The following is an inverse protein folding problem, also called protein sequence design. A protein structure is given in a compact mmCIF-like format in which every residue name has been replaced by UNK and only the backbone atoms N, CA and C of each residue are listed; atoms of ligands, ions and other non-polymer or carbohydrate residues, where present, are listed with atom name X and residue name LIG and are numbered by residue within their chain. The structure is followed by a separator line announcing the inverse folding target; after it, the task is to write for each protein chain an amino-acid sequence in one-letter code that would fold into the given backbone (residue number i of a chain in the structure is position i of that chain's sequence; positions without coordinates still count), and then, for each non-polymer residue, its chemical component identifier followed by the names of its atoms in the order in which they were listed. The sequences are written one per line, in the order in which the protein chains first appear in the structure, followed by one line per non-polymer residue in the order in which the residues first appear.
data_IF_004840228539
#
_entry.id   IF_004840228539
#
_cell.length_a   1.000
_cell.length_b   1.000
_cell.length_c   1.000
_cell.angle_alpha   90.00
_cell.angle_beta   90.00
_cell.angle_gamma   90.00
#
_symmetry.space_group_name_H-M   'P 1'
#
loop_
_entity.id
_entity.type
_entity.pdbx_description
1 polymer ?
#
# COMPACT_ATOMS: atom_id res chain seq x y z
N UNK A 1 2.60 -1.09 19.85
CA UNK A 1 2.71 -2.41 18.70
C UNK A 1 1.23 -2.89 18.15
N UNK A 2 0.95 -1.59 17.83
CA UNK A 2 -0.24 -1.53 16.86
C UNK A 2 -0.02 -1.30 15.56
N UNK A 3 0.50 -1.07 15.18
CA UNK A 3 0.73 -0.46 13.29
C UNK A 3 1.27 -1.42 12.22
N UNK A 4 0.61 -3.05 12.55
CA UNK A 4 1.13 -4.23 11.62
C UNK A 4 -0.27 -4.80 11.16
N UNK A 5 -1.46 -4.70 11.42
CA UNK A 5 -2.22 -5.23 10.79
C UNK A 5 -2.81 -5.78 9.32
N UNK A 6 -2.80 -4.85 8.62
CA UNK A 6 -2.46 -5.03 7.16
C UNK A 6 -0.93 -5.12 6.74
N UNK A 7 0.30 -4.74 7.20
CA UNK A 7 1.33 -4.91 7.00
C UNK A 7 1.94 -6.21 6.90
N UNK A 8 0.82 -7.09 7.78
CA UNK A 8 1.72 -8.42 8.23
C UNK A 8 0.89 -9.67 7.42
N UNK A 9 -0.04 -9.31 6.48
CA UNK A 9 -0.86 -10.03 5.71
C UNK A 9 -1.31 -9.49 4.41
N UNK A 10 -0.98 -8.85 4.08
CA UNK A 10 -1.66 -8.37 2.45
C UNK A 10 0.26 -8.17 1.82
N UNK A 11 0.04 -9.06 0.95
CA UNK A 11 1.41 -9.17 -0.32
C UNK A 11 2.75 -9.20 0.77
N UNK A 12 3.08 -10.30 1.61
CA UNK A 12 4.08 -10.42 2.07
C UNK A 12 5.55 -10.94 1.45
N UNK A 13 5.21 -11.36 -0.22
CA UNK A 13 5.92 -11.67 -0.87
C UNK A 13 6.81 -10.81 -1.18
N UNK A 14 6.38 -9.55 -1.41
CA UNK A 14 7.01 -7.97 -1.76
C UNK A 14 7.61 -7.74 -0.63
N UNK A 15 7.39 -7.73 0.53
CA UNK A 15 7.97 -6.71 1.53
C UNK A 15 8.75 -6.70 1.73
N UNK A 16 10.06 -8.07 1.98
CA UNK A 16 11.22 -8.55 2.35
C UNK A 16 12.03 -7.75 1.28
N UNK A 17 11.95 -7.86 -0.57
CA UNK A 17 12.52 -7.23 -0.76
C UNK A 17 12.63 -5.84 -1.26
N UNK A 18 11.33 -5.36 -1.16
CA UNK A 18 11.60 -4.07 -0.74
C UNK A 18 11.95 -3.73 0.21
N UNK A 19 11.85 -3.90 1.24
CA UNK A 19 12.44 -3.55 2.79
C UNK A 19 13.96 -3.87 2.65
N UNK A 20 14.90 -4.65 2.06
CA UNK A 20 16.29 -4.66 1.81
C UNK A 20 16.62 -4.10 0.96
N UNK A 21 16.26 -3.22 -0.41
CA UNK A 21 16.19 -2.63 -1.19
C UNK A 21 16.49 -1.37 -0.14
N UNK A 22 15.21 -1.02 0.47
CA UNK A 22 15.18 0.29 1.22
C UNK A 22 16.27 0.46 2.14
N UNK A 23 16.20 -0.06 3.37
CA UNK A 23 17.83 -1.11 4.15
C UNK A 23 19.19 -0.30 3.82
N UNK A 24 18.90 -0.75 1.96
CA UNK A 24 20.49 -0.73 1.63
C UNK A 24 20.54 0.84 1.13
N UNK A 25 19.66 1.31 0.58
CA UNK A 25 19.65 2.41 0.24
C UNK A 25 19.52 3.58 1.21
N UNK A 26 19.01 3.47 2.71
CA UNK A 26 19.13 4.20 3.77
C UNK A 26 20.63 4.31 4.65
N UNK A 27 21.36 2.75 4.05
CA UNK A 27 22.32 2.11 4.95
C UNK A 27 23.69 3.19 4.30
N UNK A 28 23.73 2.37 2.83
CA UNK A 28 24.60 2.60 2.00
C UNK A 28 24.87 3.78 1.43
N UNK A 29 23.71 4.13 0.81
CA UNK A 29 23.76 6.33 -0.07
C UNK A 29 23.71 6.92 0.93
N UNK A 30 22.60 6.77 2.25
CA UNK A 30 22.19 8.08 2.86
C UNK A 30 23.40 8.86 4.13
N UNK A 31 24.09 7.30 4.22
CA UNK A 31 24.91 7.34 5.82
C UNK A 31 23.86 7.73 7.00
N UNK A 32 22.78 7.38 6.63
CA UNK A 32 22.40 7.80 8.20
C UNK A 32 22.47 6.58 9.10
N UNK A 33 22.66 7.33 10.57
CA UNK A 33 22.99 6.49 12.02
C UNK A 33 21.46 5.96 12.10
N UNK A 34 21.84 4.68 12.05
CA UNK A 34 20.10 3.67 12.51
C UNK A 34 21.02 3.89 14.19
N UNK A 35 19.56 3.84 14.60
CA UNK A 35 18.84 4.32 14.85
C UNK A 35 18.23 5.86 15.10
N UNK A 36 17.59 6.20 13.70
CA UNK A 36 17.02 7.67 13.36
C UNK A 36 15.86 7.25 13.45
N UNK A 37 14.68 8.35 14.02
CA UNK A 37 13.49 8.19 13.15
C UNK A 37 13.01 8.47 11.90
N UNK A 38 14.04 9.84 11.74
CA UNK A 38 13.67 10.19 10.07
C UNK A 38 14.22 8.81 8.84
N UNK A 39 15.54 8.26 9.69
CA UNK A 39 15.78 6.95 8.61
C UNK A 39 14.37 5.83 8.25
N UNK A 40 13.68 5.68 9.43
CA UNK A 40 12.30 4.91 9.45
C UNK A 40 11.46 5.53 8.46
N UNK A 41 11.10 6.93 8.74
CA UNK A 41 9.96 7.50 7.90
C UNK A 41 10.63 7.28 6.50
N UNK A 42 11.67 8.23 5.95
CA UNK A 42 12.19 7.63 4.70
C UNK A 42 12.04 6.33 4.06
N UNK A 43 12.72 5.30 4.59
CA UNK A 43 12.28 3.88 4.45
C UNK A 43 10.83 3.32 4.06
N UNK A 44 9.79 4.08 4.68
CA UNK A 44 9.01 3.91 4.44
C UNK A 44 8.53 4.03 3.39
N UNK A 45 8.28 5.13 2.86
CA UNK A 45 8.41 6.38 1.97
C UNK A 45 8.60 5.58 0.88
N UNK A 46 9.65 5.44 0.84
CA UNK A 46 10.97 4.64 -0.10
C UNK A 46 10.39 3.31 -0.95
N UNK A 47 9.72 2.35 0.25
CA UNK A 47 8.99 1.38 0.20
C UNK A 47 7.89 1.59 -0.72
N UNK A 48 7.29 2.24 -0.30
CA UNK A 48 5.71 2.52 -1.25
C UNK A 48 5.88 3.68 -2.77
N UNK A 49 7.00 4.33 -2.49
CA UNK A 49 7.23 4.76 -3.74
C UNK A 49 7.90 3.64 -5.01
N UNK A 50 8.47 2.76 -4.08
CA UNK A 50 8.20 1.79 -5.46
C UNK A 50 7.83 0.62 -5.41
N UNK A 51 6.96 0.31 -4.86
CA UNK A 51 5.78 -0.12 -5.11
C UNK A 51 4.56 0.18 -5.68
N UNK A 52 4.71 1.70 -5.67
CA UNK A 52 3.77 2.52 -6.60
C UNK A 52 4.30 2.79 -8.05
N UNK A 53 5.65 2.96 -8.16
CA UNK A 53 6.32 2.58 -9.95
C UNK A 53 6.52 1.12 -9.68
N UNK A 54 6.68 -0.22 -9.74
CA UNK A 54 5.84 -1.63 -9.69
C UNK A 54 4.93 -1.24 -10.22
N UNK A 55 3.63 -0.88 -9.85
CA UNK A 55 1.92 -0.80 -10.08
C UNK A 55 2.09 0.05 -11.57
N UNK A 56 2.49 1.44 -11.43
CA UNK A 56 2.73 1.98 -12.91
C UNK A 56 3.23 1.44 -14.22
N UNK A 57 4.50 0.56 -13.81
CA UNK A 57 4.99 -0.21 -15.08
C UNK A 57 3.87 -1.43 -15.26
N UNK A 58 3.15 -1.98 -14.40
CA UNK A 58 1.94 -3.35 -14.47
C UNK A 58 0.93 -2.67 -15.47
N UNK A 59 0.10 -1.15 -14.61
CA UNK A 59 -0.53 -0.74 -15.96
C UNK A 59 -0.18 -0.11 -16.84
N UNK A 60 0.90 0.08 -17.21
CA UNK A 60 1.65 0.36 -18.65
C UNK A 60 1.56 -0.57 -19.00
N UNK A 61 2.16 -2.06 -18.50
CA UNK A 61 1.71 -3.03 -19.88
C UNK A 61 0.24 -3.20 -20.03
N UNK A 62 -1.00 -3.28 -19.02
CA UNK A 62 -2.04 -3.27 -19.74
C UNK A 62 -2.69 -1.82 -20.36
N UNK A 63 -1.90 -1.61 -20.38
CA UNK A 63 -2.39 -0.24 -21.73
C UNK A 63 -2.57 1.48 -20.89
N UNK A 64 -2.47 1.56 -19.40
CA UNK A 64 -2.60 2.69 -18.70
C UNK A 64 -1.78 3.56 -18.83
N UNK A 65 -1.51 5.17 -19.26
CA UNK A 65 -0.39 5.81 -19.25
C UNK A 65 -0.40 6.25 -17.76
N UNK A 66 1.39 6.40 -17.65
CA UNK A 66 1.54 6.70 -16.61
C UNK A 66 0.70 8.22 -15.84
N UNK A 67 0.32 9.32 -16.86
CA UNK A 67 -0.63 10.04 -15.46
C UNK A 67 -1.87 9.74 -15.58
N UNK A 68 -2.11 8.52 -15.98
CA UNK A 68 -3.62 8.08 -15.55
C UNK A 68 -3.54 6.98 -14.54
N UNK A 69 -2.69 6.19 -14.10
CA UNK A 69 -2.50 5.65 -13.30
C UNK A 69 -2.37 5.63 -11.88
N UNK A 70 -3.58 5.42 -11.07
CA UNK A 70 -3.68 5.92 -9.89
C UNK A 70 -3.04 4.88 -8.68
N UNK A 71 -1.95 4.49 -9.06
CA UNK A 71 -0.58 3.54 -8.55
C UNK A 71 -0.29 5.18 -7.28
N UNK A 72 0.00 6.29 -8.34
CA UNK A 72 1.00 7.28 -7.29
C UNK A 72 0.16 7.59 -6.04
N UNK A 73 -1.27 8.20 -6.72
CA UNK A 73 -1.98 8.12 -5.80
C UNK A 73 -2.18 7.28 -4.38
N UNK A 74 -2.88 6.06 -4.77
CA UNK A 74 -2.93 4.88 -3.81
C UNK A 74 -1.60 4.71 -2.60
N UNK A 75 -0.71 4.27 -3.34
CA UNK A 75 0.71 3.95 -2.86
C UNK A 75 1.70 4.95 -2.01
N UNK A 76 1.60 6.32 -2.44
CA UNK A 76 2.38 7.27 -2.18
C UNK A 76 0.89 7.87 -0.45
N UNK A 77 -0.06 7.85 -0.61
CA UNK A 77 -0.94 7.91 0.57
C UNK A 77 -0.80 6.94 1.82
N UNK A 78 -0.22 5.60 1.23
CA UNK A 78 -0.05 4.71 2.55
C UNK A 78 0.97 5.13 3.49
N UNK A 79 2.15 5.75 3.21
CA UNK A 79 3.18 6.29 4.25
C UNK A 79 2.59 7.43 5.04
N UNK A 80 1.23 8.40 4.55
CA UNK A 80 0.63 9.49 5.11
C UNK A 80 -0.14 8.67 6.59
N UNK A 81 -0.91 7.68 6.39
CA UNK A 81 -1.69 6.80 7.06
C UNK A 81 -0.73 6.23 8.14
N UNK A 82 0.40 5.70 7.95
CA UNK A 82 0.96 5.17 8.89
C UNK A 82 1.80 6.24 10.03
N UNK A 83 1.96 7.42 9.40
CA UNK A 83 2.53 8.66 9.99
C UNK A 83 1.39 8.89 11.09
N UNK A 84 0.23 9.22 10.43
CA UNK A 84 -0.72 9.42 11.53
C UNK A 84 -0.86 8.32 12.60
N UNK A 85 -1.18 7.62 11.96
CA UNK A 85 -1.26 6.55 13.28
C UNK A 85 -0.23 6.27 14.15
N UNK A 86 1.48 6.55 13.81
CA UNK A 86 2.46 6.98 14.84
C UNK A 86 2.53 8.58 15.59
N UNK A 87 1.73 9.26 15.10
CA UNK A 87 1.70 10.71 15.67
C UNK A 87 -0.05 10.18 16.75
N UNK A 88 -0.92 9.29 16.40
CA UNK A 88 -1.85 8.98 17.64
C UNK A 88 -1.34 7.98 18.50
N UNK A 89 0.06 7.31 18.32
CA UNK A 89 0.06 6.22 19.36
C UNK A 89 1.20 7.01 20.15
N UNK A 90 1.68 8.16 19.85
CA UNK A 90 2.52 9.05 20.25
C UNK A 90 1.62 10.30 20.84
N UNK A 91 0.85 10.77 20.99
CA UNK A 91 -0.05 11.34 21.37
C UNK A 91 -0.93 10.96 22.53
N UNK A 92 -1.67 9.67 22.06
CA UNK A 92 -2.17 9.06 23.44
C UNK A 92 -1.11 8.17 24.72
N UNK A 93 0.11 8.09 23.95
CA UNK A 93 1.12 7.77 25.10
C UNK A 93 1.76 8.92 26.26
N UNK A 94 1.77 9.87 25.62
CA UNK A 94 1.66 11.05 26.26
C UNK A 94 0.37 11.70 27.01
N UNK A 95 -0.36 11.49 26.59
CA UNK A 95 -1.84 12.14 27.35
C UNK A 95 -2.15 11.03 28.26
N UNK A 96 -2.41 9.89 28.57
CA UNK A 96 -2.44 9.11 28.83
C UNK A 96 -1.77 7.66 29.67
N UNK A 97 -0.76 8.07 29.50
CA UNK A 97 0.73 7.06 29.75
C UNK A 97 0.99 5.84 28.93
N UNK A 98 1.90 4.62 29.22
CA UNK A 98 1.84 3.71 28.51
C UNK A 98 1.28 3.15 28.32
N UNK A 99 0.21 2.57 27.11
CA UNK A 99 -0.45 1.04 26.88
C UNK A 99 -0.04 -0.03 27.69
N UNK A 100 -0.75 -0.45 28.73
CA UNK A 100 -0.32 -1.64 29.77
C UNK A 100 -0.64 -2.72 28.54
N UNK A 101 0.08 -3.61 28.16
CA UNK A 101 -0.18 -4.60 27.19
C UNK A 101 -1.27 -5.70 28.26
N UNK A 102 -2.33 -6.36 27.91
CA UNK A 102 -2.80 -6.16 26.66
C UNK A 102 -3.86 -4.94 26.66
N UNK A 103 -3.25 -3.56 25.31
CA UNK A 103 -4.27 -2.98 24.71
C UNK A 103 -5.81 -3.04 25.02
N UNK A 104 -6.36 -2.55 25.48
CA UNK A 104 -8.06 -2.83 25.83
C UNK A 104 -8.50 -2.97 24.38
N UNK A 105 -9.89 -4.02 24.28
CA UNK A 105 -10.09 -4.26 23.38
C UNK A 105 -10.70 -3.17 22.15
N UNK A 106 -11.10 -1.85 23.04
CA UNK A 106 -11.71 -0.86 22.64
C UNK A 106 -10.71 -0.11 21.46
N UNK A 107 -9.57 -0.33 21.70
CA UNK A 107 -8.37 0.53 21.44
C UNK A 107 -7.81 -0.37 20.40
N UNK A 108 -8.15 -1.75 20.04
CA UNK A 108 -8.08 -2.49 18.93
C UNK A 108 -9.19 -1.98 17.60
N UNK A 109 -10.88 -2.13 18.52
CA UNK A 109 -11.66 -2.10 17.63
C UNK A 109 -11.42 -0.66 16.88
N UNK A 110 -11.23 0.20 17.42
CA UNK A 110 -10.83 1.79 16.76
C UNK A 110 -9.77 1.64 15.76
N UNK A 111 -8.78 0.89 15.97
CA UNK A 111 -7.63 0.89 15.18
C UNK A 111 -7.81 -0.16 13.94
N UNK A 112 -8.75 -1.01 14.16
CA UNK A 112 -9.13 -1.71 12.72
C UNK A 112 -9.98 -1.16 12.18
N UNK A 113 -11.09 -0.12 12.65
CA UNK A 113 -12.19 0.47 11.89
C UNK A 113 -11.29 1.57 11.25
N UNK A 114 -9.81 2.32 11.82
CA UNK A 114 -9.74 2.93 11.17
C UNK A 114 -8.56 2.44 9.86
N UNK A 115 -8.13 1.50 9.91
CA UNK A 115 -7.22 0.90 8.88
C UNK A 115 -8.18 0.80 7.63
N UNK A 116 -9.68 0.02 8.14
CA UNK A 116 -10.98 -0.54 7.55
C UNK A 116 -11.10 1.11 6.41
N UNK A 117 -11.52 1.82 7.01
CA UNK A 117 -12.16 3.02 6.77
C UNK A 117 -11.22 3.54 5.52
N UNK A 118 -9.63 3.81 6.22
CA UNK A 118 -8.38 4.43 5.34
C UNK A 118 -7.90 3.20 3.72
N UNK A 119 -8.51 2.01 4.14
CA UNK A 119 -8.35 1.40 3.09
C UNK A 119 -9.61 1.48 2.00
N UNK A 120 -10.41 1.40 2.22
CA UNK A 120 -11.92 1.50 1.61
C UNK A 120 -11.92 3.19 1.12
N UNK A 121 -10.94 4.45 1.30
CA UNK A 121 -10.82 5.32 1.07
C UNK A 121 -9.99 5.54 0.07
N UNK A 122 -9.03 4.60 0.05
CA UNK A 122 -7.74 5.24 -0.80
C UNK A 122 -7.62 3.99 -1.91
N UNK A 123 -8.27 2.18 -1.48
CA UNK A 123 -8.31 1.78 -2.69
C UNK A 123 -8.83 1.98 -3.72
N UNK A 124 -10.29 2.80 -3.95
CA UNK A 124 -11.04 3.02 -5.31
C UNK A 124 -10.09 4.20 -5.94
N UNK A 125 -8.82 4.89 -5.48
CA UNK A 125 -7.90 5.98 -5.72
C UNK A 125 -7.23 5.16 -6.95
N UNK A 126 -6.98 3.65 -7.24
CA UNK A 126 -6.58 2.67 -7.78
C UNK A 126 -7.30 1.89 -8.89
N UNK A 127 -8.29 1.27 -7.83
CA UNK A 127 -9.05 0.29 -8.69
C UNK A 127 -9.64 1.35 -10.10
N UNK A 128 -10.27 2.34 -9.17
CA UNK A 128 -11.33 2.95 -10.55
C UNK A 128 -10.36 3.39 -12.03
N UNK A 129 -9.44 4.25 -11.61
CA UNK A 129 -8.42 4.47 -13.17
C UNK A 129 -7.95 2.99 -13.90
N UNK A 130 -7.79 2.08 -13.18
CA UNK A 130 -7.43 0.52 -13.49
C UNK A 130 -8.38 0.18 -14.20
N UNK A 131 -9.78 -0.17 -13.42
CA UNK A 131 -11.16 -0.70 -14.39
C UNK A 131 -11.63 0.20 -14.96
N UNK A 132 -10.95 1.68 -15.41
CA UNK A 132 -11.93 2.55 -16.38
C UNK A 132 -10.68 2.17 -17.93
N UNK A 133 -9.13 2.59 -17.76
CA UNK A 133 -8.22 2.75 -18.64
C UNK A 133 -7.89 1.21 -18.98
N UNK A 134 -7.50 0.16 -17.96
CA UNK A 134 -6.93 -0.99 -18.51
C UNK A 134 -7.48 -1.48 -19.94
N UNK A 135 -7.08 -1.79 -20.97
CA UNK A 135 -7.20 -2.75 -22.09
C UNK A 135 -7.45 -4.23 -21.81
N UNK A 136 -8.58 -4.82 -21.84
CA UNK A 136 -8.40 -6.16 -21.60
C UNK A 136 -8.01 -6.76 -22.80
N UNK A 137 -7.31 -6.29 -23.35
CA UNK A 137 -6.74 -7.29 -25.00
C UNK A 137 -5.36 -7.94 -24.49
N UNK A 138 -5.01 -6.48 -24.09
CA UNK A 138 -3.32 -6.22 -23.24
C UNK A 138 -2.99 -7.31 -21.85
N UNK A 139 -4.24 -7.04 -21.45
CA UNK A 139 -3.98 -7.70 -19.99
C UNK A 139 -3.31 -9.36 -19.57
N UNK A 140 -3.43 -9.82 -21.16
CA UNK A 140 -3.13 -11.33 -21.21
C UNK A 140 -3.93 -12.40 -20.66
N UNK A 141 -5.05 -11.89 -20.69
CA UNK A 141 -6.28 -12.94 -20.66
C UNK A 141 -6.44 -13.70 -21.83
N UNK A 142 -5.93 -15.19 -22.31
CA UNK A 142 -5.68 -15.10 -23.51
C UNK A 142 -7.28 -15.97 -24.07
N UNK A 143 -8.22 -15.50 -23.59
CA UNK A 143 -10.21 -15.87 -24.28
C UNK A 143 -10.89 -14.60 -23.36
N UNK A 144 -11.79 -14.49 -23.65
CA UNK A 144 -12.49 -13.30 -23.40
C UNK A 144 -13.69 -14.58 -23.11
N UNK A 145 -14.06 -14.64 -22.12
CA UNK A 145 -15.20 -16.08 -21.70
C UNK A 145 -16.68 -15.11 -22.24
N UNK A 146 -16.63 -13.84 -22.37
CA UNK A 146 -17.75 -13.33 -22.23
C UNK A 146 -17.82 -13.65 -24.31
N UNK A 147 -16.67 -13.43 -24.68
CA UNK A 147 -16.75 -13.70 -26.51
C UNK A 147 -16.85 -15.30 -26.82
N UNK A 148 -16.23 -15.80 -25.92
CA UNK A 148 -16.57 -17.54 -26.25
C UNK A 148 -18.06 -18.05 -25.94
N UNK A 149 -18.61 -17.42 -24.94
CA UNK A 149 -20.10 -17.64 -24.71
C UNK A 149 -20.81 -17.22 -25.45
N UNK A 150 -20.36 -15.74 -25.99
CA UNK A 150 -21.53 -15.12 -27.41
C UNK A 150 -21.08 -15.97 -28.86
N UNK A 151 -20.23 -16.92 -28.58
CA UNK A 151 -19.93 -17.71 -30.02
C UNK A 151 -20.34 -18.54 -29.77
N UNK A 152 -20.94 -19.07 -28.48
CA UNK A 152 -21.23 -20.68 -28.53
C UNK A 152 -23.04 -20.22 -28.03
N UNK A 153 -23.45 -19.23 -28.00
CA UNK A 153 -24.84 -19.22 -28.42
C UNK A 153 -25.44 -18.46 -29.60
N UNK A 154 -24.39 -17.82 -30.72
CA UNK A 154 -25.00 -17.59 -32.21
C UNK A 154 -24.39 -18.50 -32.73
N UNK A 155 -24.13 -19.93 -32.86
CA UNK A 155 -23.54 -20.77 -33.38
C UNK A 155 -24.74 -21.78 -33.19
#
# INVERSE_FOLDING_TARGET
MLVCLPCLYWHQLLRQPFQRITEFICRDIQHLRYPSSLARYLNVILVFLYSALMHACIDAKGGVGFHLTGAWACFLLQPVGIIVEDIEETLYTKLFGKLHEPASLWIRVLGDIWVWCFLALVAPLYNFPLMRYQDPTRNGAPFSVAKLLRSHFEA
#
